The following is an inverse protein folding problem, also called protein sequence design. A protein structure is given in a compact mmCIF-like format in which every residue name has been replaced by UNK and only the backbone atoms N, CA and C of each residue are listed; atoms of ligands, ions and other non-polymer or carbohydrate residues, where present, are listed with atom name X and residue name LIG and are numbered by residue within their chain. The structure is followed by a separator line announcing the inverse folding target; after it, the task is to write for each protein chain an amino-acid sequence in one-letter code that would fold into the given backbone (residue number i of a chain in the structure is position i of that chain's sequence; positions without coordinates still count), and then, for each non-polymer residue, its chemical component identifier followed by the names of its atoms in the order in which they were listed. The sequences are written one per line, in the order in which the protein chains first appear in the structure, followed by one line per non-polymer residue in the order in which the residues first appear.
data_IF_850919603422
#
_entry.id   IF_850919603422
#
_cell.length_a   1.000
_cell.length_b   1.000
_cell.length_c   1.000
_cell.angle_alpha   90.00
_cell.angle_beta   90.00
_cell.angle_gamma   90.00
#
_symmetry.space_group_name_H-M   'P 1'
#
loop_
_entity.id
_entity.type
_entity.pdbx_description
1 polymer ?
#
# COMPACT_ATOMS: atom_id res chain seq x y z
N UNK A 1 -96.08 7.78 2.00
CA UNK A 1 -95.24 8.85 1.24
C UNK A 1 -94.12 8.89 1.90
N UNK A 2 -93.09 9.28 1.77
CA UNK A 2 -91.69 8.69 1.51
C UNK A 2 -91.61 10.65 1.58
N UNK A 3 -90.43 11.37 2.88
CA UNK A 3 -88.79 11.47 2.97
C UNK A 3 -88.13 11.80 4.11
N UNK A 4 -87.67 11.04 4.91
CA UNK A 4 -86.87 11.56 6.09
C UNK A 4 -85.67 12.21 5.92
N UNK A 5 -85.22 13.36 6.54
CA UNK A 5 -83.84 13.83 5.98
C UNK A 5 -82.61 13.24 6.91
N UNK A 6 -81.74 12.94 5.91
CA UNK A 6 -80.18 12.65 6.54
C UNK A 6 -79.31 12.90 5.43
N UNK A 7 -78.12 14.13 5.40
CA UNK A 7 -77.07 13.80 7.04
C UNK A 7 -76.03 13.27 6.03
N UNK A 8 -75.06 14.23 5.26
CA UNK A 8 -74.09 13.64 4.63
C UNK A 8 -72.81 14.52 4.40
N UNK A 9 -72.16 14.54 5.46
CA UNK A 9 -70.93 15.41 5.68
C UNK A 9 -69.78 13.47 5.21
N UNK A 10 -69.38 14.13 4.06
CA UNK A 10 -67.95 13.10 3.93
C UNK A 10 -67.07 13.81 4.55
N UNK A 11 -66.21 12.98 5.88
CA UNK A 11 -65.14 12.83 6.78
C UNK A 11 -64.08 12.12 5.43
N UNK A 12 -63.44 12.70 4.58
CA UNK A 12 -62.28 12.18 4.14
C UNK A 12 -60.71 12.03 5.26
N UNK A 13 -60.48 11.07 5.90
CA UNK A 13 -59.85 10.68 6.75
C UNK A 13 -58.20 10.86 5.36
N UNK A 14 -57.49 11.47 5.64
CA UNK A 14 -56.45 11.23 5.37
C UNK A 14 -55.25 10.53 5.93
N UNK A 15 -55.16 9.26 6.15
CA UNK A 15 -53.74 8.81 6.44
C UNK A 15 -52.78 9.39 6.42
N UNK A 16 -51.77 10.07 7.31
CA UNK A 16 -50.54 10.35 7.29
C UNK A 16 -49.86 9.50 7.20
N UNK A 17 -49.62 8.95 7.21
CA UNK A 17 -48.61 7.64 6.52
C UNK A 17 -47.26 8.33 7.40
N UNK A 18 -46.61 8.74 8.34
CA UNK A 18 -45.47 8.96 9.12
C UNK A 18 -44.85 8.07 8.50
N UNK A 19 -43.73 8.51 7.18
CA UNK A 19 -42.25 8.14 6.72
C UNK A 19 -41.84 8.46 7.75
N UNK A 20 -41.42 7.77 8.54
CA UNK A 20 -39.92 7.32 9.30
C UNK A 20 -38.80 7.67 8.89
N UNK A 21 -38.81 8.63 8.70
CA UNK A 21 -37.26 9.23 7.55
C UNK A 21 -36.15 8.52 8.90
N UNK A 22 -35.69 7.36 8.34
CA UNK A 22 -35.12 6.66 9.41
C UNK A 22 -33.47 7.81 9.50
N UNK A 23 -32.72 8.02 10.35
CA UNK A 23 -31.82 8.71 10.56
C UNK A 23 -30.64 8.47 9.74
N UNK A 24 -30.51 8.78 8.07
CA UNK A 24 -28.93 7.87 7.53
C UNK A 24 -28.02 8.05 8.62
N UNK A 25 -27.43 6.67 9.21
CA UNK A 25 -26.18 6.44 10.08
C UNK A 25 -25.06 7.57 9.20
N UNK A 26 -24.65 8.50 10.35
CA UNK A 26 -23.66 9.09 10.37
C UNK A 26 -22.45 8.85 9.58
N UNK A 27 -22.10 9.72 8.49
CA UNK A 27 -20.56 8.85 8.03
C UNK A 27 -19.54 8.63 8.78
N UNK A 28 -19.40 7.58 8.37
CA UNK A 28 -17.66 7.24 9.25
C UNK A 28 -16.50 8.16 8.90
N UNK A 29 -15.82 9.12 9.57
CA UNK A 29 -14.92 10.16 8.78
C UNK A 29 -13.42 9.08 8.98
N UNK A 30 -12.93 9.41 7.42
CA UNK A 30 -11.35 8.20 7.61
C UNK A 30 -10.43 9.48 6.94
N UNK A 31 -9.58 9.55 7.89
CA UNK A 31 -8.07 10.38 7.52
C UNK A 31 -7.44 9.54 6.64
N UNK A 32 -7.58 10.07 5.32
CA UNK A 32 -6.61 9.86 4.74
C UNK A 32 -5.03 10.73 4.39
N UNK A 33 -3.97 10.38 4.87
CA UNK A 33 -2.81 11.43 4.68
C UNK A 33 -2.14 11.07 3.94
N UNK A 34 -1.48 11.29 2.87
CA UNK A 34 -0.30 10.84 1.38
C UNK A 34 0.08 11.83 1.23
N UNK A 35 1.33 11.69 0.21
CA UNK A 35 1.92 12.19 -0.49
C UNK A 35 1.22 12.47 -1.89
N UNK A 36 1.02 13.52 -2.13
CA UNK A 36 0.33 13.49 -3.57
C UNK A 36 0.91 14.72 -4.22
N UNK A 37 1.52 15.75 -4.08
CA UNK A 37 2.60 16.49 -4.44
C UNK A 37 4.54 15.81 -4.29
N UNK A 38 5.10 16.44 -4.97
CA UNK A 38 6.46 16.21 -5.03
C UNK A 38 7.25 14.93 -6.16
N UNK A 39 7.98 14.75 -6.91
CA UNK A 39 8.32 13.81 -7.98
C UNK A 39 7.80 12.49 -7.28
N UNK A 40 7.40 12.06 -6.28
CA UNK A 40 7.01 11.03 -5.70
C UNK A 40 5.20 10.64 -5.76
N UNK A 41 5.07 11.99 -5.47
CA UNK A 41 3.47 12.43 -5.73
C UNK A 41 2.36 11.13 -6.19
N UNK A 42 2.15 10.42 -7.54
CA UNK A 42 2.22 9.31 -8.23
C UNK A 42 1.97 8.22 -6.92
N UNK A 43 2.36 8.17 -6.30
CA UNK A 43 2.52 6.66 -5.45
C UNK A 43 1.28 7.03 -4.21
N UNK A 44 0.50 8.24 -4.36
CA UNK A 44 -0.13 8.69 -3.32
C UNK A 44 -1.31 8.91 -3.80
N UNK A 45 -1.30 9.22 -5.53
CA UNK A 45 -2.37 9.56 -6.40
C UNK A 45 -3.12 8.18 -6.15
N UNK A 46 -1.98 7.15 -6.93
CA UNK A 46 -2.62 5.65 -6.93
C UNK A 46 -3.07 4.95 -5.69
N UNK A 47 -2.59 4.99 -4.24
CA UNK A 47 -3.17 4.66 -3.06
C UNK A 47 -4.52 5.34 -2.95
N UNK A 48 -4.60 6.87 -3.51
CA UNK A 48 -6.21 7.00 -2.82
C UNK A 48 -7.04 7.01 -4.15
N UNK A 49 -6.66 6.63 -5.46
CA UNK A 49 -7.82 6.24 -6.20
C UNK A 49 -7.89 4.93 -6.72
N UNK A 50 -7.08 4.08 -6.12
CA UNK A 50 -7.65 2.70 -5.40
C UNK A 50 -8.33 2.66 -4.49
N UNK A 51 -8.29 3.09 -3.49
CA UNK A 51 -9.25 3.15 -2.01
C UNK A 51 -10.33 4.15 -2.75
N UNK A 52 -10.40 4.84 -2.95
CA UNK A 52 -11.76 5.65 -3.59
C UNK A 52 -12.17 5.27 -4.59
N UNK A 53 -12.25 3.48 -5.47
CA UNK A 53 -12.62 3.02 -6.43
C UNK A 53 -13.57 1.93 -5.16
N UNK A 54 -13.14 1.62 -4.12
CA UNK A 54 -13.69 0.49 -3.23
C UNK A 54 -14.66 1.33 -2.91
N UNK A 55 -14.59 2.59 -2.56
CA UNK A 55 -15.71 3.35 -1.83
C UNK A 55 -16.62 3.48 -2.62
N UNK A 56 -16.06 4.12 -3.83
CA UNK A 56 -17.07 3.83 -5.18
C UNK A 56 -17.72 2.72 -5.49
N UNK A 57 -17.43 1.62 -5.60
CA UNK A 57 -17.86 -0.07 -6.09
C UNK A 57 -19.38 0.33 -4.80
N UNK A 58 -18.93 0.74 -3.57
CA UNK A 58 -19.81 0.53 -2.35
C UNK A 58 -20.76 1.63 -2.16
N UNK A 59 -20.87 2.56 -3.31
CA UNK A 59 -21.92 3.38 -3.70
C UNK A 59 -21.58 4.57 -2.49
N UNK A 60 -20.16 5.15 -2.43
CA UNK A 60 -20.35 5.92 -1.13
C UNK A 60 -19.83 5.71 0.12
N UNK A 61 -19.48 3.58 0.39
CA UNK A 61 -19.85 2.87 1.43
C UNK A 61 -18.57 2.29 1.65
N UNK A 62 -18.40 1.57 2.82
CA UNK A 62 -16.93 0.55 2.91
C UNK A 62 -18.46 -0.16 3.88
N UNK A 63 -18.60 -1.78 3.66
CA UNK A 63 -19.00 -2.58 4.53
C UNK A 63 -20.45 -2.14 4.68
N UNK A 64 -21.21 -1.37 3.82
CA UNK A 64 -22.77 -1.04 3.89
C UNK A 64 -22.61 0.15 4.99
N UNK A 65 -21.23 0.81 5.99
CA UNK A 65 -21.41 1.98 6.26
C UNK A 65 -20.71 2.78 5.36
N UNK A 66 -22.07 4.03 5.45
CA UNK A 66 -21.58 5.39 4.44
C UNK A 66 -20.20 6.29 5.46
N UNK A 67 -19.02 6.17 4.39
CA UNK A 67 -17.74 6.81 4.72
C UNK A 67 -17.49 8.25 4.08
N UNK A 68 -16.87 9.25 4.83
CA UNK A 68 -16.42 10.43 4.28
C UNK A 68 -14.78 10.63 3.96
N UNK A 69 -14.12 10.14 3.22
CA UNK A 69 -13.00 10.15 3.01
C UNK A 69 -11.87 11.22 2.99
N UNK A 70 -11.48 11.96 4.24
CA UNK A 70 -11.12 13.31 4.45
C UNK A 70 -9.20 13.71 3.59
N UNK A 71 -8.76 13.40 2.55
CA UNK A 71 -7.58 13.57 1.79
C UNK A 71 -6.77 14.31 1.95
N UNK A 72 -5.88 14.74 2.56
CA UNK A 72 -4.80 15.64 2.85
C UNK A 72 -3.09 15.12 2.52
N UNK A 73 -2.66 16.71 1.58
CA UNK A 73 -1.51 15.86 0.81
C UNK A 73 -0.26 15.84 2.18
N UNK A 74 0.25 15.92 2.13
CA UNK A 74 1.78 15.18 3.73
C UNK A 74 3.00 16.25 2.74
N UNK A 75 3.04 16.40 1.61
CA UNK A 75 4.28 17.01 0.50
C UNK A 75 5.40 16.11 1.03
N UNK A 76 5.25 15.35 1.65
CA UNK A 76 6.54 13.90 2.06
C UNK A 76 7.33 14.66 2.98
N UNK A 77 6.49 15.77 3.70
CA UNK A 77 7.10 16.67 5.46
C UNK A 77 6.67 15.76 6.23
N UNK A 78 7.44 15.20 7.31
CA UNK A 78 6.88 14.30 8.27
C UNK A 78 5.84 15.50 9.19
N UNK A 79 6.57 17.04 9.61
CA UNK A 79 6.04 18.02 10.32
C UNK A 79 4.61 18.22 9.57
N UNK A 80 4.42 18.27 8.84
CA UNK A 80 3.20 18.96 7.62
C UNK A 80 2.16 17.74 8.19
N UNK A 81 2.68 16.67 7.77
CA UNK A 81 1.54 14.81 8.52
C UNK A 81 1.06 14.92 9.68
N UNK A 82 1.93 15.28 10.77
CA UNK A 82 1.77 15.59 12.18
C UNK A 82 0.50 16.40 12.27
N UNK A 83 1.01 17.45 11.56
CA UNK A 83 0.19 18.31 12.04
C UNK A 83 -1.39 18.47 11.35
N UNK A 84 -1.26 17.91 10.20
CA UNK A 84 -2.63 17.37 9.87
C UNK A 84 -3.73 16.78 10.52
N UNK A 85 -2.57 15.57 10.59
CA UNK A 85 -3.51 14.24 12.03
C UNK A 85 -3.64 15.29 13.14
N UNK A 86 -2.69 15.81 13.50
CA UNK A 86 -3.56 16.52 15.11
C UNK A 86 -5.11 17.29 14.61
N UNK A 87 -4.66 17.70 14.02
CA UNK A 87 -6.19 18.56 13.75
C UNK A 87 -7.54 17.99 13.12
N UNK A 88 -6.91 16.38 12.19
CA UNK A 88 -7.72 15.76 12.36
C UNK A 88 -8.37 14.64 13.56
N UNK A 89 -7.35 14.41 13.95
CA UNK A 89 -7.55 13.37 15.74
C UNK A 89 -8.67 14.80 16.35
N UNK A 90 -8.32 16.30 16.63
CA UNK A 90 -8.72 17.58 17.55
C UNK A 90 -10.18 17.51 16.93
N UNK A 91 -10.40 17.39 15.36
CA UNK A 91 -11.47 17.15 14.49
C UNK A 91 -12.40 15.98 14.89
N UNK A 92 -12.21 15.05 15.64
CA UNK A 92 -12.99 13.45 16.10
C UNK A 92 -12.87 12.34 14.61
N UNK A 93 -11.20 12.72 14.12
CA UNK A 93 -11.95 11.29 13.16
C UNK A 93 -10.65 10.28 14.06
N UNK A 94 -11.18 9.23 14.00
CA UNK A 94 -10.98 8.00 14.46
C UNK A 94 -10.58 6.54 14.05
N UNK A 95 -10.20 6.82 12.48
CA UNK A 95 -9.68 5.87 11.44
C UNK A 95 -8.98 6.76 10.97
N UNK A 96 -7.49 6.11 10.06
CA UNK A 96 -6.88 6.83 9.52
C UNK A 96 -5.80 6.07 8.49
N UNK A 97 -5.34 6.22 6.81
CA UNK A 97 -4.99 5.69 6.46
C UNK A 97 -4.13 6.48 5.47
N UNK A 98 -3.53 6.50 4.31
CA UNK A 98 -3.18 7.26 2.98
C UNK A 98 -1.39 7.21 3.56
N UNK A 99 -0.63 7.18 4.55
CA UNK A 99 0.79 7.16 4.76
C UNK A 99 1.61 6.23 3.63
N UNK A 100 2.04 6.76 2.57
CA UNK A 100 2.82 6.59 1.77
C UNK A 100 4.45 5.96 2.36
N UNK A 101 5.25 7.22 3.01
CA UNK A 101 6.77 7.04 3.75
C UNK A 101 6.79 6.71 4.79
N UNK A 102 7.43 5.63 5.42
CA UNK A 102 7.76 5.38 6.58
C UNK A 102 8.57 6.21 7.55
N UNK A 103 9.20 7.10 7.22
CA UNK A 103 9.74 8.79 8.11
C UNK A 103 8.41 9.19 7.94
N UNK A 104 7.17 9.34 7.27
CA UNK A 104 5.69 9.99 7.59
C UNK A 104 5.37 9.41 8.85
N UNK A 105 5.26 7.85 8.86
CA UNK A 105 4.50 7.23 9.58
C UNK A 105 4.97 7.05 10.72
N UNK A 106 6.37 7.39 11.18
CA UNK A 106 7.11 7.21 12.04
C UNK A 106 6.70 8.49 13.08
N UNK A 107 6.46 9.77 12.21
CA UNK A 107 5.73 11.11 13.04
C UNK A 107 4.62 10.78 13.11
N UNK A 108 4.03 10.66 12.38
CA UNK A 108 2.27 10.47 12.39
C UNK A 108 1.36 9.29 13.45
N UNK A 109 2.11 8.15 13.69
CA UNK A 109 1.81 7.21 14.21
C UNK A 109 1.33 7.43 15.76
N UNK A 110 2.58 8.45 16.57
CA UNK A 110 2.20 8.76 17.85
C UNK A 110 0.78 9.25 18.04
N UNK A 111 0.37 10.61 17.23
CA UNK A 111 -0.03 11.30 17.41
C UNK A 111 -1.88 10.39 17.25
N UNK A 112 -1.63 9.47 16.31
CA UNK A 112 -2.86 8.87 16.09
C UNK A 112 -3.37 7.60 16.81
N UNK A 113 -1.99 6.55 17.26
CA UNK A 113 -2.44 5.65 18.12
C UNK A 113 -2.83 6.38 19.91
N UNK A 114 -2.25 7.44 20.04
CA UNK A 114 -1.88 7.84 21.73
C UNK A 114 -3.25 8.48 21.47
N UNK A 115 -3.84 9.29 20.65
CA UNK A 115 -6.09 9.59 20.73
C UNK A 115 -6.54 7.89 20.93
N UNK A 116 -5.87 7.03 20.76
CA UNK A 116 -6.84 5.79 20.55
C UNK A 116 -7.40 5.27 19.28
N UNK A 117 -7.10 5.94 18.60
CA UNK A 117 -7.25 5.99 16.95
C UNK A 117 -6.85 5.07 16.38
N UNK A 118 -7.66 4.35 15.14
CA UNK A 118 -6.90 3.75 14.61
C UNK A 118 -6.11 4.18 13.24
N UNK A 119 -4.86 3.11 13.28
CA UNK A 119 -3.99 3.27 11.83
C UNK A 119 -4.25 1.71 10.98
N UNK A 120 -4.59 1.88 9.98
CA UNK A 120 -4.58 0.71 8.94
C UNK A 120 -3.72 1.01 7.49
N UNK A 121 -2.55 0.83 7.76
CA UNK A 121 -1.21 0.97 6.50
C UNK A 121 -1.73 0.66 5.29
N UNK A 122 -1.75 1.19 4.33
CA UNK A 122 -1.84 0.83 2.72
C UNK A 122 -0.63 0.84 1.86
N UNK A 123 0.69 1.05 2.51
CA UNK A 123 1.82 1.06 2.39
C UNK A 123 3.16 0.80 3.43
N UNK A 124 2.85 2.39 3.96
CA UNK A 124 4.24 2.11 5.15
C UNK A 124 4.35 1.14 6.23
N UNK A 125 5.31 0.21 6.24
CA UNK A 125 5.61 -0.64 7.26
C UNK A 125 6.85 -1.04 8.00
N UNK A 126 7.36 0.29 8.50
CA UNK A 126 8.48 0.45 9.13
C UNK A 126 8.41 -0.68 9.91
N UNK A 127 9.60 -1.27 10.54
CA UNK A 127 10.12 -2.35 11.18
C UNK A 127 9.67 -1.76 12.71
N UNK A 128 9.88 -1.20 13.25
CA UNK A 128 9.66 -0.46 14.87
C UNK A 128 8.14 -0.70 15.01
N UNK A 129 6.81 -0.72 14.04
CA UNK A 129 5.51 -1.04 14.40
C UNK A 129 5.58 -2.22 14.29
N UNK A 130 6.01 -2.87 13.51
CA UNK A 130 6.27 -3.96 13.38
C UNK A 130 6.58 -5.11 14.65
N UNK A 131 7.26 -4.71 15.17
CA UNK A 131 7.87 -5.01 16.87
C UNK A 131 7.91 -4.54 18.08
N UNK A 132 8.86 -3.77 18.49
CA UNK A 132 8.89 -2.92 19.63
C UNK A 132 7.61 -1.66 19.75
N UNK A 133 7.44 -1.44 18.81
CA UNK A 133 6.12 -0.50 18.84
C UNK A 133 4.98 -0.78 18.50
N UNK A 134 5.01 -1.61 18.06
CA UNK A 134 3.74 -2.44 17.60
C UNK A 134 2.72 -2.37 18.91
N UNK A 135 1.35 -1.45 18.34
CA UNK A 135 0.00 -1.06 18.78
C UNK A 135 -1.03 -1.96 18.33
N UNK A 136 -1.77 -2.18 19.07
CA UNK A 136 -3.82 -3.05 19.06
C UNK A 136 -3.78 -2.25 17.84
N UNK A 137 -4.05 -1.06 17.53
CA UNK A 137 -4.88 -0.20 16.75
C UNK A 137 -3.70 0.37 15.44
N UNK A 138 -2.93 0.04 15.27
CA UNK A 138 -1.92 -0.47 14.10
C UNK A 138 -2.20 -1.89 13.21
N UNK A 139 -3.13 -1.56 12.40
CA UNK A 139 -2.43 -2.82 11.44
C UNK A 139 -1.79 -2.38 10.26
N UNK A 140 -1.32 -3.31 9.01
CA UNK A 140 -0.22 -3.21 7.93
C UNK A 140 -0.88 -4.32 6.76
N UNK A 141 -1.58 -3.80 6.28
CA UNK A 141 -2.44 -4.41 5.14
C UNK A 141 -1.54 -4.76 3.68
N UNK A 142 -0.34 -3.72 3.68
CA UNK A 142 0.44 -3.65 2.77
C UNK A 142 1.43 -4.56 2.44
N UNK A 143 2.64 -4.27 3.62
CA UNK A 143 3.84 -5.38 3.78
C UNK A 143 4.20 -4.95 5.17
N UNK A 144 5.49 -5.47 5.80
CA UNK A 144 6.43 -5.37 6.20
C UNK A 144 8.00 -4.47 5.66
N UNK A 145 8.23 -3.54 5.37
CA UNK A 145 9.53 -2.84 4.93
C UNK A 145 10.59 -4.27 4.43
N UNK A 146 11.23 -4.87 5.45
CA UNK A 146 12.08 -5.80 5.32
C UNK A 146 11.50 -7.03 4.21
N UNK A 147 10.59 -6.76 4.50
CA UNK A 147 9.95 -8.01 3.53
C UNK A 147 9.86 -8.12 1.72
N UNK A 148 9.90 -7.00 1.52
CA UNK A 148 10.48 -6.99 -0.17
C UNK A 148 12.07 -7.28 -0.47
N UNK A 149 12.87 -6.72 0.48
CA UNK A 149 14.21 -6.70 0.34
C UNK A 149 14.86 -7.77 0.82
N UNK A 150 14.06 -9.06 2.04
CA UNK A 150 14.52 -10.27 2.12
C UNK A 150 14.51 -10.64 1.38
N UNK A 151 13.17 -11.30 0.58
CA UNK A 151 12.98 -11.91 -0.67
C UNK A 151 13.57 -11.49 -2.09
N UNK A 152 14.03 -10.44 -2.16
CA UNK A 152 14.73 -9.82 -3.28
C UNK A 152 16.06 -10.03 -2.59
N UNK A 153 16.81 -9.98 -1.52
CA UNK A 153 17.91 -11.59 -1.25
C UNK A 153 17.69 -12.50 -1.19
N UNK A 154 16.66 -13.27 -1.19
CA UNK A 154 16.32 -14.70 -1.67
C UNK A 154 16.59 -15.18 -3.49
N UNK A 155 15.91 -14.01 -4.45
CA UNK A 155 16.15 -14.17 -5.56
C UNK A 155 17.27 -13.87 -6.02
N UNK A 156 18.14 -12.80 -5.11
CA UNK A 156 19.35 -12.47 -6.05
C UNK A 156 20.19 -14.16 -5.54
N UNK A 157 20.12 -14.88 -4.47
CA UNK A 157 20.69 -16.38 -4.14
C UNK A 157 20.44 -17.23 -5.32
N UNK A 158 18.87 -17.30 -5.92
CA UNK A 158 18.34 -18.17 -6.82
C UNK A 158 18.99 -17.65 -7.93
N UNK A 159 19.06 -16.26 -8.24
CA UNK A 159 19.92 -15.76 -9.66
C UNK A 159 21.47 -16.39 -9.68
N UNK A 160 21.95 -16.56 -9.06
CA UNK A 160 23.29 -16.95 -8.69
C UNK A 160 24.34 -15.90 -8.29
N UNK A 161 24.12 -14.66 -8.27
CA UNK A 161 24.28 -13.34 -7.54
C UNK A 161 25.47 -13.60 -6.58
N UNK A 162 27.22 -13.72 -6.50
CA UNK A 162 27.94 -14.42 -5.93
C UNK A 162 28.33 -12.85 -5.38
N UNK A 163 28.51 -11.55 -6.36
CA UNK A 163 28.75 -9.93 -5.68
C UNK A 163 27.84 -9.39 -5.65
N UNK A 164 27.52 -8.90 -4.82
CA UNK A 164 25.94 -7.63 -4.87
C UNK A 164 26.59 -6.35 -4.67
N UNK A 165 26.30 -5.05 -4.97
CA UNK A 165 26.56 -3.74 -4.11
C UNK A 165 24.62 -3.49 -4.04
N UNK A 166 24.59 -2.90 -2.70
CA UNK A 166 23.56 -2.52 -2.06
C UNK A 166 22.86 -0.87 -2.45
N UNK A 167 21.89 -0.54 -3.21
CA UNK A 167 21.55 0.58 -2.89
C UNK A 167 20.12 1.23 -2.77
N UNK A 168 20.24 2.04 -1.61
CA UNK A 168 18.74 2.80 -0.90
C UNK A 168 18.74 4.19 -0.17
N UNK A 169 17.64 4.70 -0.38
CA UNK A 169 17.64 6.41 0.05
C UNK A 169 18.28 6.30 1.44
N UNK A 170 18.48 7.16 2.33
CA UNK A 170 18.83 7.42 3.59
C UNK A 170 17.49 7.33 4.28
N UNK A 171 16.56 7.07 4.63
CA UNK A 171 15.66 6.57 5.35
C UNK A 171 14.83 5.65 5.90
N UNK A 172 13.98 5.81 6.76
CA UNK A 172 13.68 4.54 7.70
C UNK A 172 13.70 3.27 6.57
N UNK A 173 12.58 3.40 5.11
CA UNK A 173 12.62 1.66 4.71
C UNK A 173 13.50 1.75 3.68
N UNK A 174 14.96 2.62 3.40
CA UNK A 174 15.85 2.16 2.70
C UNK A 174 16.85 2.04 4.00
N UNK A 175 16.43 1.97 4.89
CA UNK A 175 17.52 1.39 6.18
C UNK A 175 16.85 -0.32 6.62
N UNK A 176 15.87 -0.52 6.65
CA UNK A 176 14.67 -1.77 6.43
C UNK A 176 15.42 -2.30 5.02
N UNK A 177 15.00 -2.04 4.04
CA UNK A 177 15.08 -2.95 2.88
C UNK A 177 17.01 -3.07 3.07
N UNK A 178 17.91 -2.14 3.25
CA UNK A 178 19.76 -2.65 3.44
C UNK A 178 19.22 -3.92 4.59
N UNK A 179 18.57 -3.54 5.56
CA UNK A 179 18.64 -4.85 6.82
C UNK A 179 18.35 -6.01 6.27
N UNK A 180 16.89 -6.06 5.35
CA UNK A 180 16.18 -7.30 4.92
C UNK A 180 17.27 -7.48 4.05
N UNK A 181 17.58 -7.46 2.68
CA UNK A 181 18.43 -7.69 1.72
C UNK A 181 19.78 -8.64 2.21
N UNK A 182 20.40 -7.90 3.48
CA UNK A 182 21.40 -8.72 4.21
C UNK A 182 20.94 -9.81 4.75
N UNK A 183 19.95 -10.26 5.09
CA UNK A 183 19.41 -11.01 5.96
C UNK A 183 19.91 -12.23 5.51
N UNK A 184 18.97 -12.42 3.82
CA UNK A 184 18.74 -13.90 3.32
C UNK A 184 19.87 -13.88 2.06
N UNK A 185 20.58 -13.08 1.36
CA UNK A 185 21.12 -13.30 0.59
C UNK A 185 22.93 -13.70 1.62
N UNK A 186 23.03 -14.11 0.77
CA UNK A 186 24.32 -15.20 0.64
C UNK A 186 25.61 -15.26 0.36
N UNK A 187 25.51 -13.98 -0.28
CA UNK A 187 26.92 -13.97 -1.15
C UNK A 187 27.46 -12.78 -0.87
N UNK A 188 28.94 -12.25 -1.35
CA UNK A 188 29.12 -11.03 -0.82
C UNK A 188 28.36 -9.93 -1.25
N UNK A 189 28.47 -9.02 -0.12
CA UNK A 189 28.15 -7.74 -0.13
C UNK A 189 29.67 -6.44 -0.57
N UNK A 190 29.22 -6.49 -1.79
CA UNK A 190 30.59 -5.49 -2.77
C UNK A 190 30.74 -4.67 -2.11
N UNK A 191 29.46 -3.40 -1.47
CA UNK A 191 29.32 -2.24 -0.74
C UNK A 191 27.37 -1.73 -0.45
N UNK A 192 27.56 -0.68 0.45
CA UNK A 192 26.36 -0.14 0.69
C UNK A 192 26.24 1.24 0.53
N UNK A 193 25.65 1.65 -0.82
CA UNK A 193 25.47 3.27 -1.15
C UNK A 193 24.06 3.54 -0.21
N UNK A 194 24.16 4.53 0.16
CA UNK A 194 23.22 5.41 0.75
C UNK A 194 22.89 7.04 -0.21
N UNK A 195 21.87 6.62 -0.60
CA UNK A 195 21.93 7.89 -1.40
C UNK A 195 20.72 9.06 -0.59
N UNK A 196 20.59 10.24 -1.53
CA UNK A 196 18.76 11.25 -0.53
C UNK A 196 17.75 10.47 -1.34
N UNK A 197 17.17 10.65 -0.47
CA UNK A 197 15.32 10.36 -0.85
C UNK A 197 15.77 11.09 -2.36
N UNK A 198 15.14 12.36 -2.36
CA UNK A 198 15.03 12.77 -3.64
C UNK A 198 15.72 13.34 -4.56
N UNK A 199 16.90 12.04 -4.71
CA UNK A 199 18.20 12.41 -5.60
C UNK A 199 17.57 11.68 -7.07
N UNK A 200 17.95 13.13 -8.14
CA UNK A 200 18.07 13.15 -9.16
C UNK A 200 19.13 12.72 -10.20
N UNK A 201 20.29 12.82 -9.84
CA UNK A 201 21.64 12.55 -10.60
C UNK A 201 22.46 11.25 -9.60
N UNK A 202 22.55 10.19 -10.00
CA UNK A 202 23.27 8.76 -9.59
C UNK A 202 24.56 8.63 -10.29
N UNK A 203 25.30 10.01 -11.01
CA UNK A 203 26.43 9.01 -11.74
C UNK A 203 27.56 9.26 -10.89
N UNK A 204 27.61 9.25 -10.08
CA UNK A 204 28.77 9.24 -8.67
C UNK A 204 28.63 7.95 -8.51
N UNK A 205 27.13 7.42 -7.95
CA UNK A 205 27.20 6.05 -7.20
C UNK A 205 27.02 4.81 -8.45
N UNK A 206 26.67 5.09 -9.89
CA UNK A 206 27.37 4.33 -10.72
C UNK A 206 28.32 4.32 -11.02
N UNK A 207 29.20 5.58 -10.81
CA UNK A 207 31.00 5.27 -11.48
C UNK A 207 31.46 4.34 -10.39
N UNK A 208 30.99 4.07 -8.94
CA UNK A 208 31.65 3.88 -7.87
C UNK A 208 30.91 2.04 -8.25
N UNK A 209 29.76 1.99 -8.80
CA UNK A 209 29.28 0.68 -8.98
C UNK A 209 29.99 -0.04 -9.99
N UNK A 210 30.49 0.64 -10.96
CA UNK A 210 31.42 -0.17 -12.06
C UNK A 210 32.53 0.10 -11.86
N UNK A 211 33.33 0.90 -10.85
CA UNK A 211 34.93 0.34 -10.18
C UNK A 211 34.65 -0.90 -9.60
N UNK A 212 33.23 -1.18 -8.75
CA UNK A 212 33.72 -2.66 -7.77
C UNK A 212 33.06 -3.52 -8.39
N UNK A 213 32.54 -3.55 -9.83
CA UNK A 213 32.59 -4.73 -11.14
C UNK A 213 31.30 -6.08 -10.27
N UNK A 214 30.13 -5.63 -9.83
CA UNK A 214 29.09 -6.37 -9.14
C UNK A 214 28.89 -7.17 -10.15
N UNK A 215 27.81 -8.85 -9.94
CA UNK A 215 27.29 -9.49 -10.29
C UNK A 215 25.68 -9.22 -10.73
N UNK A 216 25.47 -8.23 -9.80
CA UNK A 216 24.18 -7.94 -9.22
C UNK A 216 24.55 -6.62 -8.42
N UNK A 217 22.93 -6.03 -8.47
CA UNK A 217 22.50 -4.47 -7.72
C UNK A 217 21.41 -4.92 -7.04
N UNK A 218 21.06 -5.15 -5.98
CA UNK A 218 19.97 -4.91 -5.40
C UNK A 218 19.72 -2.98 -4.95
N UNK A 219 18.91 -2.84 -6.04
CA UNK A 219 18.03 -1.47 -5.60
C UNK A 219 16.78 -1.15 -5.07
N UNK A 220 16.73 -0.48 -4.33
CA UNK A 220 15.54 0.20 -4.07
C UNK A 220 15.19 1.94 -3.62
N UNK A 221 14.53 2.75 -4.59
CA UNK A 221 14.22 4.02 -4.79
C UNK A 221 12.75 4.22 -5.44
N UNK A 222 12.07 4.39 -4.45
CA UNK A 222 10.18 4.23 -5.33
C UNK A 222 10.49 5.58 -6.00
N UNK A 223 9.81 6.16 -6.78
CA UNK A 223 9.22 7.35 -7.19
C UNK A 223 9.82 7.87 -8.76
N UNK A 224 9.90 8.98 -8.52
CA UNK A 224 10.72 9.73 -9.49
C UNK A 224 12.22 9.63 -9.78
N UNK A 225 12.96 9.51 -8.17
CA UNK A 225 14.12 9.47 -7.76
C UNK A 225 14.81 7.57 -8.83
N UNK A 226 13.52 6.90 -8.45
CA UNK A 226 14.06 5.62 -9.39
C UNK A 226 13.85 5.59 -10.96
N UNK A 227 12.64 6.45 -10.98
CA UNK A 227 12.76 6.83 -12.92
C UNK A 227 14.19 7.45 -13.27
N UNK A 228 14.69 8.50 -12.30
CA UNK A 228 16.03 8.95 -12.96
C UNK A 228 17.02 8.10 -12.89
N UNK A 229 17.39 7.17 -11.79
CA UNK A 229 18.06 6.28 -11.71
C UNK A 229 18.24 5.07 -12.57
N UNK A 230 16.55 4.61 -13.33
CA UNK A 230 16.55 3.49 -14.11
C UNK A 230 16.96 4.30 -15.35
N UNK A 231 16.61 4.90 -15.94
CA UNK A 231 17.12 5.95 -17.20
C UNK A 231 18.88 6.10 -17.12
N UNK A 232 19.34 6.29 -15.83
CA UNK A 232 20.68 6.82 -15.80
C UNK A 232 21.74 5.48 -15.99
N UNK A 233 21.21 4.15 -15.22
CA UNK A 233 21.46 3.17 -15.28
C UNK A 233 21.64 2.55 -16.58
N UNK A 234 20.52 2.69 -17.75
CA UNK A 234 20.43 2.27 -18.99
C UNK A 234 21.22 2.51 -19.74
N UNK A 235 21.61 3.71 -19.20
CA UNK A 235 22.73 5.30 -20.39
C UNK A 235 23.63 5.11 -20.04
N UNK A 236 24.15 4.29 -18.83
CA UNK A 236 25.72 4.52 -17.91
C UNK A 236 26.67 3.07 -18.71
N UNK A 237 26.02 2.13 -19.60
CA UNK A 237 26.46 1.10 -19.99
C UNK A 237 26.83 -0.05 -19.25
N UNK A 238 26.07 -0.09 -17.81
CA UNK A 238 26.51 -1.45 -16.95
C UNK A 238 25.12 -1.87 -17.29
N UNK A 239 24.04 -1.47 -17.95
CA UNK A 239 22.55 -2.29 -18.40
C UNK A 239 23.41 -3.67 -19.21
N UNK A 240 23.21 -4.60 -19.08
CA UNK A 240 23.27 -5.98 -20.15
C UNK A 240 25.16 -6.54 -19.30
N UNK A 241 25.41 -5.73 -18.38
CA UNK A 241 26.74 -6.32 -17.42
C UNK A 241 26.44 -6.82 -15.94
N UNK A 242 25.25 -5.83 -15.40
CA UNK A 242 25.17 -6.41 -14.32
C UNK A 242 23.89 -6.62 -14.17
N UNK A 243 23.18 -7.69 -13.18
CA UNK A 243 21.80 -7.89 -12.73
C UNK A 243 21.19 -7.00 -12.12
N UNK A 244 19.85 -6.27 -12.33
CA UNK A 244 19.41 -5.37 -11.27
C UNK A 244 18.30 -6.37 -10.66
N UNK A 245 18.23 -6.08 -9.00
CA UNK A 245 17.32 -6.56 -8.32
C UNK A 245 16.75 -5.66 -7.93
N UNK A 246 14.95 -5.70 -7.65
CA UNK A 246 14.58 -4.97 -6.99
C UNK A 246 13.15 -4.85 -6.61
N UNK A 247 12.83 -4.21 -5.62
CA UNK A 247 11.27 -4.63 -4.90
C UNK A 247 10.25 -4.01 -6.25
N UNK A 248 9.57 -4.63 -6.60
CA UNK A 248 8.38 -4.34 -7.43
C UNK A 248 8.47 -2.63 -7.61
N UNK A 249 8.45 -1.46 -6.54
CA UNK A 249 8.07 -0.72 -5.83
C UNK A 249 9.81 0.64 -6.86
N UNK A 250 10.63 -0.11 -7.19
CA UNK A 250 11.54 0.64 -7.58
C UNK A 250 11.38 0.67 -9.10
N UNK A 251 10.61 -0.08 -9.63
CA UNK A 251 10.17 -0.78 -11.38
C UNK A 251 8.45 -0.78 -11.31
N UNK A 252 7.72 -0.20 -10.72
CA UNK A 252 6.01 -0.20 -10.49
C UNK A 252 5.62 0.11 -12.04
N UNK A 253 4.40 0.13 -12.44
CA UNK A 253 3.76 0.16 -13.53
C UNK A 253 3.89 1.38 -14.21
N UNK A 254 3.64 2.52 -13.12
CA UNK A 254 3.96 3.98 -13.28
C UNK A 254 5.18 4.29 -13.89
N UNK A 255 5.97 3.65 -13.48
CA UNK A 255 7.74 3.66 -14.03
C UNK A 255 8.07 2.77 -14.74
N UNK A 256 7.42 1.79 -14.69
CA UNK A 256 8.02 1.21 -16.03
C UNK A 256 7.25 2.25 -17.67
N UNK A 257 6.06 2.65 -17.19
CA UNK A 257 5.58 3.70 -18.92
C UNK A 257 6.77 4.79 -19.01
N UNK A 258 6.76 5.27 -17.64
CA UNK A 258 7.71 6.79 -17.27
C UNK A 258 9.12 5.88 -17.96
N UNK A 259 9.53 5.15 -17.97
CA UNK A 259 11.02 4.91 -18.44
C UNK A 259 11.23 3.72 -19.43
N UNK A 260 10.26 3.65 -20.42
CA UNK A 260 10.09 3.15 -21.78
C UNK A 260 10.84 1.68 -21.26
N UNK A 261 11.88 1.68 -22.37
CA UNK A 261 12.70 0.47 -22.57
C UNK A 261 13.43 0.07 -21.28
N UNK A 262 14.04 1.08 -20.33
CA UNK A 262 15.18 1.41 -19.81
C UNK A 262 15.02 0.49 -18.33
N UNK A 263 13.84 -0.28 -17.78
CA UNK A 263 13.64 -1.46 -17.14
C UNK A 263 13.80 -2.87 -17.64
N UNK A 264 14.07 -2.81 -18.68
CA UNK A 264 14.42 -4.39 -19.49
C UNK A 264 14.99 -5.17 -18.69
N UNK A 265 14.60 -6.47 -18.63
CA UNK A 265 15.65 -7.30 -17.84
C UNK A 265 15.83 -7.32 -16.47
N UNK A 266 14.83 -6.36 -15.51
CA UNK A 266 15.05 -6.67 -14.24
C UNK A 266 14.70 -7.36 -13.61
N UNK A 267 14.77 -8.12 -12.27
CA UNK A 267 14.07 -8.41 -11.27
C UNK A 267 13.43 -8.64 -10.64
N UNK A 268 12.12 -8.61 -10.19
CA UNK A 268 11.63 -7.67 -8.97
C UNK A 268 11.33 -8.71 -8.11
N UNK A 269 11.37 -8.75 -6.55
CA UNK A 269 10.54 -8.82 -5.96
C UNK A 269 8.53 -8.58 -5.78
N UNK A 270 8.10 -9.32 -5.49
CA UNK A 270 6.41 -9.06 -5.43
C UNK A 270 5.64 -9.44 -4.39
N UNK A 271 4.80 -8.92 -3.96
CA UNK A 271 3.55 -9.39 -3.39
C UNK A 271 2.53 -10.03 -4.48
N UNK A 272 2.66 -9.09 -5.29
CA UNK A 272 1.49 -9.15 -6.35
C UNK A 272 2.03 -8.08 -8.03
N UNK A 273 1.31 -8.66 -8.70
CA UNK A 273 1.25 -7.98 -10.22
C UNK A 273 0.10 -7.83 -10.06
N UNK A 274 -0.09 -7.67 -11.71
CA UNK A 274 -1.30 -7.27 -12.64
C UNK A 274 -1.62 -8.79 -12.98
N UNK A 275 -1.13 -9.15 -13.64
CA UNK A 275 -1.53 -10.74 -14.22
C UNK A 275 -1.44 -11.64 -13.21
N UNK A 276 -1.55 -11.53 -12.28
CA UNK A 276 -1.94 -12.21 -10.53
C UNK A 276 -3.23 -13.32 -10.87
N UNK A 277 -3.14 -14.62 -11.22
CA UNK A 277 -4.20 -15.08 -11.50
C UNK A 277 -5.73 -15.26 -10.49
N UNK A 278 -6.02 -14.71 -9.96
CA UNK A 278 -7.46 -14.58 -9.03
C UNK A 278 -8.51 -13.64 -9.46
N UNK A 279 -9.72 -14.30 -9.09
CA UNK A 279 -10.84 -13.49 -9.44
C UNK A 279 -10.95 -12.22 -9.01
N UNK A 280 -9.99 -11.88 -7.56
CA UNK A 280 -10.70 -10.35 -7.17
C UNK A 280 -9.14 -9.66 -7.87
N UNK A 281 -7.99 -10.28 -8.46
CA UNK A 281 -7.17 -9.27 -8.82
C UNK A 281 -7.57 -8.74 -10.42
N UNK A 282 -8.25 -9.96 -10.78
CA UNK A 282 -8.80 -9.77 -12.36
C UNK A 282 -9.87 -8.21 -12.24
N UNK A 283 -10.84 -8.32 -11.36
CA UNK A 283 -12.06 -7.60 -11.07
C UNK A 283 -10.99 -6.20 -10.56
N UNK A 284 -10.18 -6.24 -9.66
CA UNK A 284 -9.32 -4.89 -9.45
C UNK A 284 -9.01 -4.39 -10.70
N UNK A 285 -7.99 -4.76 -11.38
CA UNK A 285 -7.62 -4.63 -12.91
C UNK A 285 -8.25 -4.01 -13.76
N UNK A 286 -9.43 -4.82 -13.85
CA UNK A 286 -10.46 -3.78 -15.21
C UNK A 286 -11.01 -3.00 -14.18
N UNK A 287 -11.48 -3.07 -13.25
CA UNK A 287 -12.64 -1.88 -12.79
C UNK A 287 -10.93 -0.61 -12.49
N UNK A 288 -10.32 -0.99 -12.16
CA UNK A 288 -9.20 0.24 -12.25
C UNK A 288 -8.72 1.15 -13.11
N UNK A 289 -8.09 0.23 -14.18
CA UNK A 289 -8.35 0.29 -15.69
C UNK A 289 -9.48 1.05 -16.16
N UNK A 290 -10.84 0.23 -16.43
CA UNK A 290 -12.11 1.52 -16.31
C UNK A 290 -11.93 2.98 -15.57
N UNK A 291 -11.58 2.79 -14.76
CA UNK A 291 -11.69 4.44 -13.76
C UNK A 291 -10.91 5.58 -14.02
N UNK A 292 -9.51 4.77 -14.33
CA UNK A 292 -8.39 5.25 -14.43
C UNK A 292 -7.87 5.88 -15.92
N UNK A 293 -7.85 4.84 -16.70
CA UNK A 293 -7.40 4.75 -18.07
C UNK A 293 -5.91 4.45 -18.13
N UNK A 294 -5.31 3.57 -16.79
CA UNK A 294 -3.70 3.21 -16.70
C UNK A 294 -4.30 2.26 -16.23
N UNK A 295 -2.94 1.00 -15.69
CA UNK A 295 -2.56 -0.04 -15.25
C UNK A 295 -2.29 0.37 -13.99
N UNK A 296 -2.99 -0.43 -12.62
CA UNK A 296 -2.92 -0.31 -11.24
C UNK A 296 -1.74 -0.95 -10.85
N UNK A 297 -1.04 -0.07 -10.03
CA UNK A 297 0.45 -0.45 -9.71
C UNK A 297 0.53 -1.59 -8.52
N UNK A 298 1.10 -1.71 -7.73
CA UNK A 298 0.92 -2.79 -6.36
C UNK A 298 0.77 -1.62 -5.15
N UNK A 299 0.85 -0.50 -5.39
CA UNK A 299 0.54 0.21 -4.30
C UNK A 299 -1.17 0.94 -4.73
N UNK A 300 -1.20 0.78 -5.75
CA UNK A 300 -2.90 0.76 -6.13
C UNK A 300 -3.45 -0.73 -5.48
N UNK A 301 -2.94 -1.88 -5.73
CA UNK A 301 -3.61 -3.31 -5.28
C UNK A 301 -3.73 -2.97 -3.47
N UNK A 302 -2.81 -2.30 -2.64
CA UNK A 302 -2.80 -2.57 -1.59
C UNK A 302 -3.42 -1.79 -1.14
N UNK A 303 -4.38 -0.67 -1.21
CA UNK A 303 -4.97 0.47 -0.86
C UNK A 303 -5.82 0.22 -0.97
N UNK A 304 -6.75 -0.55 -2.33
CA UNK A 304 -7.75 -1.59 -2.56
C UNK A 304 -8.25 -2.29 -1.55
N UNK A 305 -6.88 -3.41 -1.12
CA UNK A 305 -7.17 -4.71 -0.24
C UNK A 305 -7.32 -3.73 0.87
N UNK A 306 -6.54 -2.64 1.65
CA UNK A 306 -6.84 -1.71 2.55
C UNK A 306 -8.04 -0.91 2.58
N UNK A 307 -9.51 -0.63 1.66
CA UNK A 307 -10.62 -0.36 1.51
C UNK A 307 -11.03 -1.38 2.01
N UNK A 308 -11.23 -2.53 1.08
CA UNK A 308 -12.05 -3.85 1.55
C UNK A 308 -11.36 -4.03 3.45
N UNK A 309 -10.75 -4.16 3.68
CA UNK A 309 -10.53 -4.71 5.06
C UNK A 309 -11.13 -3.81 5.81
N UNK A 310 -10.83 -2.47 5.69
CA UNK A 310 -11.71 -1.53 6.38
C UNK A 310 -13.19 -2.04 6.33
N UNK A 311 -13.80 -1.85 5.02
CA UNK A 311 -15.15 -2.16 4.60
C UNK A 311 -15.61 -3.22 5.87
N UNK A 312 -14.91 -4.94 6.03
CA UNK A 312 -15.05 -6.01 6.68
C UNK A 312 -15.34 -5.48 8.16
N UNK A 313 -14.18 -4.14 9.05
CA UNK A 313 -14.27 -4.02 10.10
C UNK A 313 -15.48 -3.19 10.23
N UNK A 314 -15.98 -2.14 9.64
CA UNK A 314 -17.11 -0.83 9.61
C UNK A 314 -18.03 -2.58 9.83
N UNK A 315 -18.47 -2.77 8.87
CA UNK A 315 -19.74 -3.98 8.59
C UNK A 315 -19.72 -4.68 10.41
N UNK A 316 -18.71 -5.23 10.44
CA UNK A 316 -18.82 -5.89 12.19
C UNK A 316 -19.33 -5.00 13.22
N UNK A 317 -18.98 -3.76 13.00
CA UNK A 317 -19.30 -2.80 14.46
C UNK A 317 -20.48 -1.72 13.85
N UNK A 318 -20.83 -2.24 12.74
CA UNK A 318 -22.02 -0.86 12.11
C UNK A 318 -21.54 0.41 12.07
N UNK A 319 -20.29 0.54 11.67
CA UNK A 319 -19.20 2.02 11.63
C UNK A 319 -19.05 2.60 13.05
N UNK A 320 -19.69 1.94 14.56
CA UNK A 320 -19.07 2.34 15.59
C UNK A 320 -17.97 1.89 16.21
N UNK A 321 -16.81 2.32 15.51
CA UNK A 321 -15.21 2.00 15.90
C UNK A 321 -15.25 2.74 17.55
N UNK A 322 -15.65 3.58 17.97
CA UNK A 322 -14.95 3.92 19.15
C UNK A 322 -15.75 3.52 20.36
N UNK A 323 -16.73 3.48 20.07
CA UNK A 323 -17.65 2.16 21.23
C UNK A 323 -17.83 0.51 20.61
N UNK A 324 -17.72 0.44 19.98
CA UNK A 324 -17.16 -1.26 19.77
C UNK A 324 -15.65 -1.33 19.47
N UNK A 325 -14.94 -1.07 19.99
CA UNK A 325 -13.08 -0.98 19.43
C UNK A 325 -12.63 -2.72 19.46
N UNK A 326 -13.13 -3.28 20.24
CA UNK A 326 -12.51 -4.43 20.90
C UNK A 326 -13.05 -5.34 19.27
N UNK A 327 -13.81 -5.31 18.93
CA UNK A 327 -15.14 -6.28 18.03
C UNK A 327 -14.17 -5.62 16.64
N UNK A 328 -14.45 -3.73 16.51
CA UNK A 328 -13.34 -3.84 15.60
C UNK A 328 -12.26 -3.96 15.44
N UNK A 329 -10.99 -4.18 16.59
CA UNK A 329 -9.73 -5.02 16.27
C UNK A 329 -9.87 -6.09 15.52
N UNK A 330 -10.88 -7.04 16.42
CA UNK A 330 -10.72 -8.62 15.93
C UNK A 330 -11.95 -9.02 14.83
N UNK A 331 -12.45 -8.06 14.22
CA UNK A 331 -13.11 -7.74 12.77
C UNK A 331 -11.69 -7.85 11.75
N UNK A 332 -11.10 -6.55 12.01
CA UNK A 332 -9.13 -6.30 11.34
C UNK A 332 -8.64 -7.54 11.11
N UNK A 333 -8.47 -8.24 12.58
CA UNK A 333 -7.30 -9.46 12.47
C UNK A 333 -8.12 -10.65 11.80
N UNK A 334 -9.56 -10.74 11.78
CA UNK A 334 -10.08 -11.80 11.20
C UNK A 334 -9.81 -11.79 9.64
N UNK A 335 -9.65 -10.39 9.22
CA UNK A 335 -9.48 -10.29 7.37
C UNK A 335 -10.03 -10.97 6.68
N UNK A 336 -11.16 -11.18 7.02
CA UNK A 336 -12.34 -11.60 6.37
C UNK A 336 -12.79 -10.53 5.36
N UNK A 337 -12.23 -10.71 4.11
CA UNK A 337 -12.26 -9.58 2.78
C UNK A 337 -11.48 -10.86 1.69
N UNK A 338 -11.99 -10.48 0.46
CA UNK A 338 -11.48 -10.91 -0.84
C UNK A 338 -10.11 -9.81 -1.09
N UNK A 339 -8.94 -10.33 -0.75
CA UNK A 339 -7.85 -9.82 -1.52
C UNK A 339 -7.50 -10.11 -2.46
N UNK A 340 -6.90 -8.46 -3.24
CA UNK A 340 -6.06 -8.83 -4.68
C UNK A 340 -4.99 -10.45 -5.16
N UNK A 341 -4.81 -10.28 -3.64
CA UNK A 341 -3.22 -11.55 -3.38
C UNK A 341 -3.84 -13.09 -3.39
N UNK A 342 -5.39 -13.01 -3.16
CA UNK A 342 -5.61 -14.34 -3.05
C UNK A 342 -5.55 -14.43 -1.46
N UNK A 343 -4.79 -15.75 -0.99
CA UNK A 343 -4.94 -15.74 0.32
C UNK A 343 -4.02 -14.76 1.02
N UNK A 344 -4.79 -14.18 2.38
CA UNK A 344 -4.56 -13.13 3.07
C UNK A 344 -4.68 -13.34 4.56
N UNK A 345 -3.40 -13.48 5.46
CA UNK A 345 -3.73 -13.52 6.90
C UNK A 345 -3.02 -12.65 7.51
N UNK A 346 -2.95 -11.96 8.77
CA UNK A 346 -2.10 -11.53 9.27
C UNK A 346 -1.58 -12.20 10.67
N UNK A 347 -0.46 -12.25 10.54
CA UNK A 347 1.00 -12.37 11.77
C UNK A 347 0.36 -11.79 13.25
N UNK A 348 0.93 -12.55 14.37
CA UNK A 348 0.37 -11.90 15.86
C UNK A 348 0.58 -10.49 15.92
N UNK A 349 1.82 -10.02 14.91
CA UNK A 349 1.80 -8.82 15.35
C UNK A 349 1.17 -7.47 14.23
N UNK A 350 0.08 -8.18 13.77
CA UNK A 350 -0.14 -7.39 12.66
C UNK A 350 -0.02 -6.93 11.55
N UNK A 351 0.81 -7.32 10.90
CA UNK A 351 1.18 -7.37 9.24
C UNK A 351 1.53 -8.63 8.80
N UNK A 352 1.24 -8.71 7.44
CA UNK A 352 0.76 -9.74 6.62
C UNK A 352 1.33 -11.03 6.50
N UNK A 353 0.86 -12.27 6.45
CA UNK A 353 1.46 -12.99 5.79
C UNK A 353 1.40 -13.71 4.60
N UNK A 354 1.80 -14.05 3.67
CA UNK A 354 1.70 -13.83 2.34
C UNK A 354 3.00 -14.22 1.26
N UNK A 355 2.68 -14.99 0.22
CA UNK A 355 3.37 -15.23 -0.65
C UNK A 355 3.92 -14.08 -1.60
N UNK A 356 5.20 -14.22 -1.93
CA UNK A 356 6.13 -13.27 -2.86
C UNK A 356 6.56 -13.91 -3.91
N UNK A 357 6.63 -13.47 -4.97
CA UNK A 357 6.95 -14.23 -6.46
C UNK A 357 8.41 -13.32 -6.51
N UNK A 358 8.78 -13.96 -7.71
CA UNK A 358 10.13 -13.35 -8.42
C UNK A 358 9.25 -13.09 -9.95
N UNK A 359 9.72 -11.86 -10.14
CA UNK A 359 9.23 -11.31 -11.32
C UNK A 359 10.29 -11.30 -12.15
N UNK A 360 10.37 -11.57 -13.64
CA UNK A 360 11.31 -10.84 -14.66
C UNK A 360 10.50 -9.67 -15.81
N UNK A 361 11.42 -8.69 -16.37
CA UNK A 361 10.56 -7.55 -17.17
C UNK A 361 11.24 -8.12 -18.11
N UNK A 362 10.21 -8.49 -19.55
CA UNK A 362 10.27 -8.79 -20.75
C UNK A 362 9.56 -8.08 -21.70
N UNK A 363 9.43 -8.34 -22.86
CA UNK A 363 8.83 -7.39 -24.22
C UNK A 363 7.45 -8.38 -24.00
N UNK A 364 6.44 -8.12 -23.56
CA UNK A 364 5.29 -8.40 -24.17
C UNK A 364 4.80 -8.61 -25.42
N UNK A 365 3.48 -9.30 -25.71
CA UNK A 365 3.12 -9.32 -26.96
C UNK A 365 2.97 -8.27 -27.73
N UNK A 366 2.73 -6.94 -27.21
CA UNK A 366 2.39 -6.25 -27.99
C UNK A 366 4.01 -4.93 -27.75
N UNK A 367 4.57 -5.60 -27.66
CA UNK A 367 6.80 -4.80 -27.73
C UNK A 367 6.60 -3.74 -26.81
N UNK A 368 5.36 -4.21 -25.43
CA UNK A 368 5.82 -3.11 -24.39
C UNK A 368 6.20 -3.81 -22.92
N UNK A 369 7.16 -3.60 -22.45
CA UNK A 369 7.46 -3.96 -21.14
C UNK A 369 6.12 -4.64 -20.33
N UNK A 370 6.31 -5.87 -20.23
CA UNK A 370 5.79 -6.32 -19.18
C UNK A 370 6.32 -7.24 -17.53
N UNK A 371 5.77 -7.02 -16.81
CA UNK A 371 6.01 -8.47 -15.71
C UNK A 371 5.86 -9.82 -16.30
N UNK A 372 6.43 -10.95 -16.14
CA UNK A 372 6.43 -12.10 -16.22
C UNK A 372 6.59 -12.85 -14.57
N UNK A 373 5.28 -13.12 -14.53
CA UNK A 373 5.90 -14.45 -12.99
C UNK A 373 6.87 -15.50 -12.76
N UNK A 374 8.25 -15.53 -12.51
CA UNK A 374 8.42 -16.45 -13.02
C UNK A 374 8.90 -17.65 -11.75
N UNK A 375 8.15 -17.34 -10.29
CA UNK A 375 8.03 -18.81 -9.48
C UNK A 375 7.62 -17.61 -8.44
N UNK A 376 7.05 -18.28 -7.53
CA UNK A 376 6.75 -18.28 -5.87
C UNK A 376 7.83 -18.09 -5.74
N UNK A 377 8.62 -17.06 -4.89
CA UNK A 377 10.28 -17.01 -3.91
C UNK A 377 10.25 -17.52 -2.84
N UNK A 378 9.04 -17.11 -1.99
CA UNK A 378 8.45 -17.32 -0.55
C UNK A 378 7.12 -17.82 -0.57
N UNK A 379 6.74 -18.70 0.26
CA UNK A 379 5.26 -19.16 0.86
C UNK A 379 5.01 -18.73 1.93
N UNK A 380 4.25 -18.17 2.58
CA UNK A 380 3.63 -17.76 3.92
C UNK A 380 4.81 -17.04 4.65
N UNK A 381 5.12 -15.89 3.90
CA UNK A 381 6.26 -15.46 4.11
C UNK A 381 5.87 -14.74 5.78
N UNK A 382 6.74 -14.19 6.65
CA UNK A 382 6.44 -13.29 8.10
C UNK A 382 7.41 -12.68 8.16
N UNK A 383 7.15 -10.97 8.91
CA UNK A 383 8.70 -10.91 9.06
C UNK A 383 8.96 -11.03 10.63
N UNK A 384 10.28 -10.70 10.00
CA UNK A 384 11.05 -11.21 11.52
C UNK A 384 10.82 -10.81 12.99
N UNK A 385 10.19 -9.62 13.00
CA UNK A 385 10.06 -8.64 14.08
C UNK A 385 8.96 -8.70 14.56
N UNK A 386 7.97 -9.58 14.14
CA UNK A 386 6.77 -10.65 15.57
C UNK A 386 7.03 -10.67 16.55
N UNK A 387 8.31 -11.20 16.71
CA UNK A 387 9.04 -11.83 18.05
C UNK A 387 9.26 -10.38 19.29
N UNK A 388 9.44 -9.90 18.69
CA UNK A 388 9.68 -8.05 19.24
C UNK A 388 8.06 -7.34 19.94
N UNK A 389 7.48 -8.04 19.34
CA UNK A 389 5.55 -7.66 19.28
C UNK A 389 5.17 -8.08 20.68
N UNK A 390 5.15 -6.96 21.85
CA UNK A 390 4.73 -7.69 23.25
C UNK A 390 2.54 -7.15 23.15
N UNK A 391 2.12 -7.80 22.33
CA UNK A 391 0.51 -7.82 22.04
C UNK A 391 -0.03 -8.94 21.84
#
# INVERSE_FOLDING_TARGET
MKKTLSGGTAALALALASFTAGAQPKPVDIGFIGTLSTPAGYIGEDERDAFMLAVKEGGGKLGGVPVNVRVEDDALKPANAKQIADKMVQGGVRLFTGINFSNVMAAVGPTVLNAGAFYVSLNAGPSNYAGKACNQNYFSVAFQNDSYADTAGMAANELGAKRVVIMAPNYQAGRDAVAGFKRTYKGEIADEIYTKLEQADFSVELARIRSLNPDAIFQFHPGGAGINLTKQFANSGLAGQIKMITPIYSMDDRMLAATGTAGAGFYLSSLWSADLDNPQSKHFVEAFTKAYKRAPTAYAAQAYDTANLIASGLKAVNGDITGRADDFRAALRRADFPSVRGKFKFGPNQHPIQDWYLLHIEAGPDGKLAYKNLKVIARDHTDVHAADCKM
#
